data_IF_959729913639
#
_entry.id   IF_959729913639
#
_cell.length_a   1.000
_cell.length_b   1.000
_cell.length_c   1.000
_cell.angle_alpha   90.00
_cell.angle_beta   90.00
_cell.angle_gamma   90.00
#
_symmetry.space_group_name_H-M   'P 1'
#
loop_
_entity.id
_entity.type
_entity.pdbx_description
1 polymer ?
#
# COMPACT_ATOMS: atom_id res chain seq x y z
N UNK A 1 -0.05 -20.67 -6.95
CA UNK A 1 -0.81 -20.09 -7.30
C UNK A 1 -1.36 -19.02 -5.83
N UNK A 2 -1.30 -18.33 -5.81
CA UNK A 2 -2.02 -17.22 -4.70
C UNK A 2 -3.38 -17.33 -3.97
N UNK A 3 -3.63 -17.46 -3.52
CA UNK A 3 -5.00 -17.83 -2.34
C UNK A 3 -6.06 -16.12 -2.92
N UNK A 4 -7.32 -16.77 -3.57
CA UNK A 4 -8.30 -15.76 -4.28
C UNK A 4 -9.27 -15.27 -3.10
N UNK A 5 -9.67 -14.66 -2.03
CA UNK A 5 -10.69 -14.50 -1.60
C UNK A 5 -12.41 -13.92 -2.00
N UNK A 6 -12.84 -14.48 -2.46
CA UNK A 6 -14.20 -14.59 -2.50
C UNK A 6 -15.08 -13.15 -1.88
N UNK A 7 -15.05 -13.05 -1.03
CA UNK A 7 -15.27 -11.85 -0.47
C UNK A 7 -14.57 -10.44 -0.90
N UNK A 8 -13.18 -10.55 -1.15
CA UNK A 8 -12.99 -9.48 -1.57
C UNK A 8 -13.02 -8.93 -3.43
N UNK A 9 -13.42 -10.12 -3.87
CA UNK A 9 -14.01 -10.04 -5.61
C UNK A 9 -15.30 -9.70 -5.56
N UNK A 10 -16.15 -10.41 -4.47
CA UNK A 10 -17.52 -9.05 -3.84
C UNK A 10 -17.23 -8.03 -3.74
N UNK A 11 -16.91 -7.78 -3.13
CA UNK A 11 -16.35 -6.26 -2.38
C UNK A 11 -15.94 -5.52 -3.58
N UNK A 12 -14.52 -5.65 -4.31
CA UNK A 12 -14.35 -5.11 -5.30
C UNK A 12 -15.65 -5.09 -6.81
N UNK A 13 -16.19 -6.17 -6.96
CA UNK A 13 -17.46 -5.88 -7.94
C UNK A 13 -18.17 -4.23 -7.50
N UNK A 14 -18.71 -4.24 -6.49
CA UNK A 14 -19.37 -3.40 -5.68
C UNK A 14 -18.95 -1.84 -5.85
N UNK A 15 -17.72 -1.91 -6.37
CA UNK A 15 -16.72 -0.67 -6.62
C UNK A 15 -17.19 0.26 -7.61
N UNK A 16 -16.78 1.44 -7.95
CA UNK A 16 -16.75 2.46 -9.00
C UNK A 16 -16.20 1.69 -10.04
N UNK A 17 -16.98 1.37 -11.55
CA UNK A 17 -16.63 1.15 -12.53
C UNK A 17 -15.03 1.76 -13.19
N UNK A 18 -15.09 3.22 -12.89
CA UNK A 18 -13.81 3.61 -13.03
C UNK A 18 -12.93 2.70 -12.52
N UNK A 19 -12.63 3.02 -11.17
CA UNK A 19 -12.06 2.36 -10.29
C UNK A 19 -11.24 0.45 -10.57
N UNK A 20 -12.10 0.20 -10.96
CA UNK A 20 -12.48 -1.36 -11.82
C UNK A 20 -11.60 -0.98 -12.89
N UNK A 21 -12.18 0.15 -13.29
CA UNK A 21 -11.28 -0.15 -15.38
C UNK A 21 -9.72 0.20 -14.67
N UNK A 22 -9.30 1.09 -13.93
CA UNK A 22 -8.00 1.57 -13.44
C UNK A 22 -7.09 0.44 -13.05
N UNK A 23 -7.31 -0.30 -12.52
CA UNK A 23 -6.96 -1.47 -12.13
C UNK A 23 -6.41 -2.56 -13.15
N UNK A 24 -6.86 -2.39 -14.29
CA UNK A 24 -6.45 -3.26 -15.85
C UNK A 24 -5.83 -2.12 -16.39
N UNK A 25 -5.46 -1.18 -16.54
CA UNK A 25 -4.50 -0.54 -17.09
C UNK A 25 -3.43 -0.69 -17.24
N UNK A 26 -2.10 -0.64 -17.89
CA UNK A 26 -0.69 -0.89 -17.30
C UNK A 26 -0.78 -2.03 -16.86
N UNK A 27 -1.43 -2.73 -16.43
CA UNK A 27 -0.47 -4.13 -16.24
C UNK A 27 0.42 -4.78 -16.60
N UNK A 28 1.36 -5.44 -15.34
CA UNK A 28 2.24 -5.88 -15.85
C UNK A 28 2.52 -7.51 -15.44
N UNK A 29 2.86 -8.11 -15.87
CA UNK A 29 3.69 -9.49 -14.89
C UNK A 29 3.80 -9.14 -13.47
N UNK A 30 3.37 -10.43 -12.56
CA UNK A 30 3.31 -10.09 -11.33
C UNK A 30 4.74 -10.28 -11.05
N UNK A 31 5.70 -11.56 -11.55
CA UNK A 31 7.00 -11.41 -10.74
C UNK A 31 7.38 -10.17 -11.18
N UNK A 32 7.90 -9.54 -12.28
CA UNK A 32 8.38 -8.11 -12.96
C UNK A 32 7.89 -7.26 -11.96
N UNK A 33 6.84 -6.84 -11.52
CA UNK A 33 6.04 -5.98 -10.63
C UNK A 33 7.12 -6.22 -9.16
N UNK A 34 7.06 -7.29 -8.96
CA UNK A 34 8.06 -6.88 -7.57
C UNK A 34 9.67 -7.22 -7.77
N UNK A 35 10.09 -7.44 -8.69
CA UNK A 35 11.32 -7.29 -9.33
C UNK A 35 11.60 -5.50 -9.46
N UNK A 36 11.08 -5.36 -10.51
CA UNK A 36 11.00 -3.70 -10.33
C UNK A 36 11.26 -2.88 -9.00
N UNK A 37 9.84 -3.24 -8.10
CA UNK A 37 9.71 -2.40 -6.75
C UNK A 37 10.92 -2.72 -5.90
N UNK A 38 11.81 -3.79 -5.95
CA UNK A 38 12.86 -4.19 -5.08
C UNK A 38 14.01 -3.41 -5.88
N UNK A 39 14.30 -3.16 -7.20
CA UNK A 39 15.14 -2.46 -7.66
C UNK A 39 15.31 -1.04 -7.67
N UNK A 40 13.69 -0.31 -7.55
CA UNK A 40 13.52 0.89 -6.89
C UNK A 40 13.99 1.06 -5.32
N UNK A 41 13.55 0.07 -4.80
CA UNK A 41 14.08 0.40 -3.27
C UNK A 41 14.72 0.45 -3.13
N UNK A 42 15.76 -0.67 -3.55
CA UNK A 42 17.26 -0.77 -3.90
C UNK A 42 17.31 -0.78 -1.64
N UNK A 43 19.00 -0.42 -1.82
CA UNK A 43 19.56 -0.20 -0.51
C UNK A 43 19.47 1.18 0.24
N UNK A 44 18.72 1.52 -0.32
CA UNK A 44 18.06 3.13 0.61
C UNK A 44 17.68 3.10 1.62
N UNK A 45 17.52 1.93 2.54
CA UNK A 45 17.30 2.13 4.17
C UNK A 45 16.34 3.17 4.61
N UNK A 46 15.54 3.36 4.07
CA UNK A 46 14.29 4.02 4.44
C UNK A 46 13.43 3.43 4.96
N UNK A 47 12.12 3.78 6.14
CA UNK A 47 11.32 3.37 6.13
C UNK A 47 10.35 3.02 5.20
N UNK A 48 9.43 1.61 5.30
CA UNK A 48 8.42 1.35 4.24
C UNK A 48 7.12 1.46 5.32
N UNK A 49 5.95 2.29 4.84
CA UNK A 49 5.04 2.86 5.18
C UNK A 49 3.55 1.57 5.08
N UNK A 50 2.78 1.23 5.78
CA UNK A 50 1.52 0.62 4.98
C UNK A 50 0.66 1.44 6.07
N UNK A 51 -0.48 1.15 5.42
CA UNK A 51 -1.65 1.81 5.63
C UNK A 51 -2.39 1.16 7.03
N UNK A 52 -2.05 -0.17 6.92
CA UNK A 52 -1.84 -1.24 7.69
C UNK A 52 -0.66 -1.88 7.42
N UNK A 53 0.48 -1.98 8.53
CA UNK A 53 1.71 -2.23 8.04
C UNK A 53 1.64 -3.59 8.38
N UNK A 54 0.48 -4.92 8.90
CA UNK A 54 0.34 -5.62 9.19
C UNK A 54 -0.34 -6.78 7.73
N UNK A 55 -0.91 -5.36 6.71
CA UNK A 55 -1.42 -5.98 5.94
C UNK A 55 -0.54 -6.01 4.95
N UNK A 56 -0.60 -4.60 4.47
CA UNK A 56 -0.24 -3.68 3.25
C UNK A 56 1.62 -4.49 2.94
N UNK A 57 2.47 -3.89 3.63
CA UNK A 57 3.98 -5.32 3.91
C UNK A 57 4.10 -5.80 4.29
N UNK A 58 3.22 -7.21 4.87
CA UNK A 58 3.13 -8.51 5.08
C UNK A 58 2.47 -9.13 3.87
N UNK A 59 1.55 -8.34 3.39
CA UNK A 59 1.27 -8.83 1.74
C UNK A 59 2.67 -8.53 0.48
N UNK A 60 2.81 -8.04 0.80
CA UNK A 60 4.46 -7.46 -0.28
C UNK A 60 5.76 -8.29 0.12
N UNK A 61 5.93 -8.76 1.23
CA UNK A 61 6.71 -9.37 1.55
C UNK A 61 6.45 -10.91 1.17
N UNK A 62 5.01 -11.74 1.59
CA UNK A 62 4.77 -12.66 1.22
C UNK A 62 5.10 -13.05 -0.57
N UNK A 63 4.60 -11.82 -1.39
CA UNK A 63 4.89 -11.73 -2.68
C UNK A 63 5.96 -12.38 -3.49
N UNK A 64 7.01 -11.30 -2.52
CA UNK A 64 8.55 -11.56 -2.33
C UNK A 64 9.07 -13.17 -2.45
N UNK A 65 8.58 -14.01 -1.29
CA UNK A 65 9.36 -14.97 -0.88
C UNK A 65 8.39 -15.59 -2.18
N UNK A 66 7.13 -15.85 -2.14
CA UNK A 66 6.57 -16.63 -3.29
C UNK A 66 7.33 -16.89 -4.99
N UNK A 67 8.34 -15.54 -5.21
CA UNK A 67 9.34 -15.89 -6.17
C UNK A 67 10.56 -15.92 -6.00
N UNK A 68 10.89 -16.42 -4.97
CA UNK A 68 12.19 -16.71 -4.44
C UNK A 68 12.98 -16.16 -3.66
N UNK A 69 12.61 -14.96 -3.33
CA UNK A 69 13.47 -13.99 -2.22
C UNK A 69 13.49 -14.49 -0.87
N UNK A 70 14.40 -14.36 -0.29
CA UNK A 70 14.85 -14.85 1.22
C UNK A 70 14.37 -13.79 2.36
N UNK A 71 14.49 -12.94 1.62
CA UNK A 71 14.63 -11.57 2.97
C UNK A 71 14.07 -10.07 1.94
N UNK A 72 13.01 -9.33 2.39
CA UNK A 72 12.69 -8.36 2.06
C UNK A 72 14.05 -7.32 1.84
N UNK A 73 14.12 -6.32 1.28
CA UNK A 73 14.87 -5.45 0.81
C UNK A 73 15.15 -4.70 2.25
N UNK A 74 14.02 -4.35 3.02
CA UNK A 74 14.66 -3.25 4.41
C UNK A 74 14.23 -4.51 5.55
N UNK A 75 14.65 -3.40 6.93
CA UNK A 75 14.45 -4.13 7.84
C UNK A 75 13.19 -3.96 8.73
N UNK A 76 13.51 -4.82 9.64
CA UNK A 76 12.10 -4.71 10.81
C UNK A 76 11.91 -3.94 10.97
N UNK A 77 12.65 -2.96 11.38
CA UNK A 77 12.61 -1.73 12.40
C UNK A 77 12.39 -0.70 11.85
N UNK A 78 12.21 -0.73 9.96
CA UNK A 78 12.29 0.38 9.33
C UNK A 78 10.26 -0.04 8.62
N UNK A 79 9.86 -0.72 9.04
CA UNK A 79 8.13 -1.20 9.24
C UNK A 79 7.03 -0.49 9.72
N UNK A 80 6.78 0.89 9.26
CA UNK A 80 6.03 1.89 9.49
C UNK A 80 4.30 1.46 9.72
N UNK A 81 3.76 1.94 10.29
CA UNK A 81 2.12 1.90 10.62
C UNK A 81 1.70 3.06 10.50
N UNK A 82 0.91 3.72 9.03
CA UNK A 82 0.42 4.74 8.64
C UNK A 82 -1.11 5.09 9.77
N UNK A 83 -1.67 4.30 10.00
CA UNK A 83 -2.95 3.54 10.89
C UNK A 83 -2.53 4.33 12.07
N UNK A 84 -1.37 3.76 13.11
CA UNK A 84 -0.64 3.64 14.36
C UNK A 84 -0.24 5.41 14.64
N UNK A 85 -0.02 5.67 13.85
CA UNK A 85 1.24 7.22 13.15
C UNK A 85 -0.51 7.87 13.52
N UNK A 86 -1.39 7.80 12.92
CA UNK A 86 -2.39 8.75 13.09
C UNK A 86 -3.34 8.80 14.01
N UNK A 87 -3.94 7.74 14.66
CA UNK A 87 -4.31 7.32 15.75
C UNK A 87 -3.60 7.70 17.23
N UNK A 88 -2.14 7.97 16.94
CA UNK A 88 -1.52 8.70 18.00
C UNK A 88 -2.01 10.04 18.24
N UNK A 89 -2.02 11.14 16.90
CA UNK A 89 -2.06 12.41 17.49
C UNK A 89 -3.34 12.47 17.03
N UNK A 90 -4.63 11.74 16.95
CA UNK A 90 -6.12 11.87 17.00
C UNK A 90 -6.59 12.38 15.86
N UNK A 91 -5.56 12.17 14.77
CA UNK A 91 -6.28 12.62 13.36
C UNK A 91 -7.21 11.15 13.12
N UNK A 92 -8.44 11.37 12.55
CA UNK A 92 -8.87 9.98 11.73
C UNK A 92 -9.04 9.96 10.57
N UNK A 93 -9.01 9.08 9.85
CA UNK A 93 -8.92 8.24 8.48
C UNK A 93 -10.19 8.93 7.79
N UNK A 94 -11.22 9.15 8.67
CA UNK A 94 -12.38 9.68 7.91
C UNK A 94 -12.08 11.50 7.78
N UNK A 95 -11.42 11.93 8.71
CA UNK A 95 -10.79 13.75 8.15
C UNK A 95 -9.91 13.76 7.06
N UNK A 96 -9.49 12.73 6.69
CA UNK A 96 -7.93 12.33 5.50
C UNK A 96 -8.98 12.18 4.43
N UNK A 97 -9.68 11.38 4.38
CA UNK A 97 -10.64 11.21 2.95
C UNK A 97 -11.58 11.87 2.90
N UNK A 98 -12.34 12.84 3.61
CA UNK A 98 -12.84 13.64 3.39
C UNK A 98 -12.43 15.23 2.84
N UNK A 99 -11.01 14.93 2.57
CA UNK A 99 -10.61 16.44 1.62
C UNK A 99 -10.08 15.61 0.23
N UNK A 100 -10.90 14.29 -0.14
CA UNK A 100 -9.64 14.21 -1.04
C UNK A 100 -11.24 13.73 -2.52
N UNK A 101 -10.74 13.95 -3.24
CA UNK A 101 -11.21 13.64 -4.87
C UNK A 101 -11.59 12.19 -4.80
N UNK A 102 -12.81 11.65 -4.86
CA UNK A 102 -13.88 10.59 -5.56
C UNK A 102 -12.74 9.65 -6.25
N UNK A 103 -11.25 9.35 -5.90
CA UNK A 103 -10.74 8.70 -6.47
C UNK A 103 -10.40 7.24 -5.70
N UNK A 104 -10.71 7.33 -4.63
CA UNK A 104 -10.58 5.86 -3.57
C UNK A 104 -10.38 4.54 -4.29
N UNK A 105 -9.26 4.03 -3.93
CA UNK A 105 -8.99 2.95 -4.12
C UNK A 105 -7.76 2.58 -5.49
N UNK A 106 -7.38 3.73 -5.70
CA UNK A 106 -6.02 3.92 -6.30
C UNK A 106 -5.03 3.73 -5.49
N UNK A 107 -4.08 2.97 -5.57
CA UNK A 107 -3.18 2.62 -4.58
C UNK A 107 -1.88 4.18 -4.93
N UNK A 108 -2.04 4.29 -5.95
CA UNK A 108 -0.75 5.75 -5.98
C UNK A 108 -2.09 6.72 -5.43
N UNK A 109 -2.70 6.84 -5.55
CA UNK A 109 -3.67 8.28 -4.74
C UNK A 109 -3.70 8.06 -3.46
N UNK A 110 -4.06 6.79 -3.15
CA UNK A 110 -3.88 6.22 -2.04
C UNK A 110 -2.75 7.02 -0.99
N UNK A 111 -1.60 6.59 -1.41
CA UNK A 111 -0.05 6.65 -1.31
C UNK A 111 -0.09 8.18 -1.20
N UNK A 112 -0.09 8.58 -1.98
CA UNK A 112 0.11 10.40 -1.94
C UNK A 112 -0.59 11.35 -0.98
N UNK A 113 -1.80 10.74 -1.39
CA UNK A 113 -2.39 11.29 0.23
C UNK A 113 -2.05 11.00 1.84
N UNK A 114 -1.67 9.34 1.84
CA UNK A 114 -1.13 9.27 2.86
C UNK A 114 0.09 10.06 3.81
N UNK A 115 1.19 9.67 2.42
CA UNK A 115 2.60 10.54 2.64
C UNK A 115 2.08 12.17 2.95
N UNK A 116 1.09 13.17 2.38
CA UNK A 116 0.85 14.12 2.46
C UNK A 116 0.75 14.61 4.26
N UNK A 117 -0.31 13.33 4.57
CA UNK A 117 -0.79 13.19 5.67
C UNK A 117 0.44 12.91 6.50
N UNK A 118 1.59 12.11 6.37
CA UNK A 118 2.53 12.36 7.41
C UNK A 118 3.34 12.99 7.27
N UNK A 119 3.08 13.64 6.57
CA UNK A 119 4.31 15.07 6.62
C UNK A 119 3.43 16.14 7.19
N UNK A 120 2.60 16.45 7.04
CA UNK A 120 1.95 17.35 8.19
C UNK A 120 2.04 16.75 9.67
N UNK A 121 1.52 15.56 9.79
CA UNK A 121 1.79 15.19 10.67
C UNK A 121 3.38 15.49 11.85
N UNK A 122 4.33 14.91 11.12
CA UNK A 122 5.38 14.95 11.84
C UNK A 122 6.37 16.55 11.45
N UNK A 123 5.79 17.13 11.08
CA UNK A 123 5.98 18.47 11.08
C UNK A 123 5.46 19.73 11.96
N UNK A 124 4.71 19.14 12.90
CA UNK A 124 3.73 19.79 14.10
C UNK A 124 4.31 19.07 14.94
#
# INVERSE_FOLDING_TARGET
DRHIDKGTIEWWSKQNKHALKQLMVDTMPFEKAINEFREWYGDKSIPIWGNSAGFDVQILESAMYSIGYEKPPWKYWHIHCFKTATNLVGVSNSKIRATEDDTHHNALDDAISQTNTLVKILRT
#
